data_IF_645291369382
#
_entry.id   IF_645291369382
#
_cell.length_a   1.000
_cell.length_b   1.000
_cell.length_c   1.000
_cell.angle_alpha   90.00
_cell.angle_beta   90.00
_cell.angle_gamma   90.00
#
_symmetry.space_group_name_H-M   'P 1'
#
loop_
_entity.id
_entity.type
_entity.pdbx_description
1 polymer ?
#
# COMPACT_ATOMS: atom_id res chain seq x y z
N UNK A 1 18.34 16.40 1.31
CA UNK A 1 17.95 16.19 0.10
C UNK A 1 17.06 17.57 -0.50
N UNK A 2 17.49 17.47 -1.70
CA UNK A 2 17.10 18.95 -2.90
C UNK A 2 15.89 18.90 -3.48
N UNK A 3 15.10 20.05 -3.42
CA UNK A 3 13.82 19.77 -3.91
C UNK A 3 13.69 21.02 -4.89
N UNK A 4 13.01 20.18 -6.24
CA UNK A 4 13.11 21.47 -7.23
C UNK A 4 11.53 21.72 -7.11
N UNK A 5 11.35 22.84 -7.87
CA UNK A 5 9.94 23.40 -7.89
C UNK A 5 9.54 23.14 -9.46
N UNK A 6 8.22 22.93 -9.38
CA UNK A 6 7.50 22.73 -10.49
C UNK A 6 6.31 23.28 -10.50
N UNK A 7 6.00 23.48 -11.58
CA UNK A 7 4.32 24.07 -11.77
C UNK A 7 3.59 23.01 -12.20
N UNK A 8 2.65 22.83 -11.87
CA UNK A 8 1.49 22.05 -12.17
C UNK A 8 0.01 22.13 -12.60
N UNK A 9 -0.50 21.84 -13.29
CA UNK A 9 -2.27 22.06 -13.43
C UNK A 9 -2.73 21.19 -12.05
N UNK A 10 -3.83 21.47 -11.11
CA UNK A 10 -4.32 20.34 -10.39
C UNK A 10 -5.66 20.61 -10.37
N UNK A 11 -6.97 20.01 -10.54
CA UNK A 11 -8.85 20.20 -10.47
C UNK A 11 -8.44 21.00 -9.32
N UNK A 12 -9.20 21.91 -9.06
CA UNK A 12 -9.69 22.93 -8.17
C UNK A 12 -10.57 22.34 -7.01
N UNK A 13 -11.19 21.31 -6.88
CA UNK A 13 -11.89 20.43 -5.92
C UNK A 13 -10.89 19.48 -5.31
N UNK A 14 -9.71 19.14 -6.11
CA UNK A 14 -8.65 18.08 -5.03
C UNK A 14 -7.87 18.91 -4.58
N UNK A 15 -7.25 20.19 -5.44
CA UNK A 15 -6.57 21.17 -4.19
C UNK A 15 -7.61 21.70 -3.46
N UNK A 16 -8.88 21.80 -3.24
CA UNK A 16 -9.48 22.14 -1.76
C UNK A 16 -9.20 21.12 -0.73
N UNK A 17 -9.60 20.41 -1.32
CA UNK A 17 -9.76 18.90 -0.65
C UNK A 17 -7.95 18.29 0.18
N UNK A 18 -7.30 18.51 -0.82
CA UNK A 18 -5.83 18.25 -0.61
C UNK A 18 -5.74 19.22 0.80
N UNK A 19 -5.83 20.87 0.65
CA UNK A 19 -5.44 21.58 1.81
C UNK A 19 -6.45 21.48 2.64
N UNK A 20 -7.75 21.11 2.72
CA UNK A 20 -8.34 21.15 3.85
C UNK A 20 -7.48 19.68 4.70
N UNK A 21 -6.98 18.60 4.31
CA UNK A 21 -6.03 17.26 5.13
C UNK A 21 -5.16 18.03 5.50
N UNK A 22 -4.35 18.69 4.58
CA UNK A 22 -2.70 18.93 5.10
C UNK A 22 -2.71 19.76 5.45
N UNK A 23 -3.65 20.93 5.82
CA UNK A 23 -3.70 22.11 6.10
C UNK A 23 -2.70 23.24 5.07
N UNK A 24 -2.70 24.50 5.43
CA UNK A 24 -2.26 25.91 4.41
C UNK A 24 -0.81 25.92 3.92
N UNK A 25 -0.06 25.37 5.15
CA UNK A 25 1.30 24.93 4.96
C UNK A 25 2.27 23.44 4.33
N UNK A 26 1.81 22.77 4.39
CA UNK A 26 1.90 21.21 3.99
C UNK A 26 1.56 20.43 2.80
N UNK A 27 0.58 21.65 2.19
CA UNK A 27 0.41 20.84 0.73
C UNK A 27 1.77 20.48 -0.36
N UNK A 28 2.60 21.00 -0.09
CA UNK A 28 4.20 20.73 -0.61
C UNK A 28 4.12 18.94 -0.36
N UNK A 29 4.20 19.13 0.90
CA UNK A 29 4.88 18.11 1.76
C UNK A 29 3.77 16.65 1.23
N UNK A 30 2.44 17.08 1.55
CA UNK A 30 1.45 16.28 1.34
C UNK A 30 1.53 15.66 -0.08
N UNK A 31 1.60 16.68 -0.99
CA UNK A 31 1.77 16.29 -2.59
C UNK A 31 2.74 15.17 -2.83
N UNK A 32 4.00 15.21 -2.37
CA UNK A 32 5.36 14.99 -2.22
C UNK A 32 5.10 13.22 -1.87
N UNK A 33 4.09 13.23 -0.66
CA UNK A 33 4.48 11.88 -0.02
C UNK A 33 3.08 10.95 -0.55
N UNK A 34 2.47 11.80 -1.47
CA UNK A 34 1.50 10.89 -1.96
C UNK A 34 1.79 10.73 -3.75
N UNK A 35 2.58 11.32 -3.72
CA UNK A 35 3.21 10.95 -5.03
C UNK A 35 4.21 9.82 -4.91
N UNK A 36 5.09 10.18 -4.09
CA UNK A 36 6.14 8.81 -3.43
C UNK A 36 4.69 7.17 -3.31
N UNK A 37 3.90 7.52 -3.05
CA UNK A 37 3.33 6.22 -2.60
C UNK A 37 2.79 6.00 -3.98
N UNK A 38 1.92 6.67 -4.64
CA UNK A 38 1.47 6.29 -6.09
C UNK A 38 2.76 5.36 -6.83
N UNK A 39 3.70 6.33 -6.82
CA UNK A 39 5.28 5.73 -7.65
C UNK A 39 5.42 4.07 -7.02
N UNK A 40 5.98 3.85 -5.53
CA UNK A 40 5.46 3.03 -4.91
C UNK A 40 4.50 1.86 -5.46
N UNK A 41 3.50 2.42 -5.53
CA UNK A 41 2.52 1.21 -6.05
C UNK A 41 1.98 1.11 -7.47
N UNK A 42 2.65 2.20 -8.27
CA UNK A 42 3.01 1.58 -9.68
C UNK A 42 3.78 0.75 -10.09
N UNK A 43 5.06 0.58 -9.67
CA UNK A 43 6.19 -0.10 -8.97
C UNK A 43 5.47 -1.40 -9.38
N UNK A 44 4.83 -1.72 -7.80
CA UNK A 44 4.33 -3.04 -7.28
C UNK A 44 3.67 -3.82 -8.61
N UNK A 45 2.84 -2.53 -8.88
CA UNK A 45 1.33 -3.32 -9.88
C UNK A 45 2.28 -3.64 -11.39
N UNK A 46 3.60 -3.01 -11.76
CA UNK A 46 4.32 -3.37 -12.45
C UNK A 46 5.16 -4.75 -12.10
N UNK A 47 5.80 -4.79 -11.18
CA UNK A 47 6.17 -6.17 -10.76
C UNK A 47 5.29 -7.47 -10.67
N UNK A 48 4.01 -7.09 -10.01
CA UNK A 48 3.11 -8.15 -10.53
C UNK A 48 2.23 -8.80 -11.55
N UNK A 49 2.63 -7.31 -12.66
CA UNK A 49 2.10 -8.22 -13.68
C UNK A 49 3.17 -9.06 -14.58
N UNK A 50 4.55 -8.32 -14.23
CA UNK A 50 5.67 -9.25 -14.43
C UNK A 50 5.51 -10.82 -14.44
N UNK A 51 5.23 -11.11 -13.19
CA UNK A 51 5.35 -12.43 -12.46
C UNK A 51 4.11 -13.35 -12.86
N UNK A 52 2.67 -12.10 -13.12
CA UNK A 52 1.64 -12.99 -13.93
C UNK A 52 2.21 -13.33 -14.98
N UNK A 53 2.70 -12.83 -16.12
CA UNK A 53 3.03 -12.55 -17.11
C UNK A 53 4.42 -13.94 -17.43
N UNK A 54 4.69 -14.25 -16.42
CA UNK A 54 5.95 -15.60 -16.72
C UNK A 54 5.36 -16.73 -16.19
N UNK A 55 4.65 -16.44 -14.78
CA UNK A 55 4.11 -17.80 -14.20
C UNK A 55 2.82 -18.09 -14.72
N UNK A 56 2.29 -17.13 -14.82
CA UNK A 56 0.53 -17.24 -15.46
C UNK A 56 -0.15 -17.06 -13.62
N UNK A 57 -1.67 -17.67 -13.71
CA UNK A 57 -2.77 -17.00 -12.69
C UNK A 57 -2.11 -17.56 -11.79
N UNK A 58 -2.63 -17.67 -10.44
CA UNK A 58 -2.11 -18.32 -9.09
C UNK A 58 -3.79 -19.28 -8.88
N UNK A 59 -3.42 -20.38 -8.99
CA UNK A 59 -4.79 -21.07 -9.11
C UNK A 59 -5.90 -21.14 -7.98
N UNK A 60 -6.77 -20.94 -7.83
CA UNK A 60 -8.18 -20.23 -7.07
C UNK A 60 -7.96 -22.08 -5.84
N UNK A 61 -7.47 -23.03 -5.90
CA UNK A 61 -7.04 -23.98 -4.96
C UNK A 61 -6.08 -23.67 -4.18
N UNK A 62 -4.99 -23.48 -4.55
CA UNK A 62 -3.87 -22.78 -3.97
C UNK A 62 -4.07 -21.69 -3.17
N UNK A 63 -4.69 -20.56 -3.73
CA UNK A 63 -4.84 -19.37 -2.48
C UNK A 63 -6.04 -19.86 -1.71
N UNK A 64 -6.86 -20.74 -1.73
CA UNK A 64 -7.66 -21.27 -0.59
C UNK A 64 -6.53 -22.18 0.02
N UNK A 65 -5.92 -23.38 -0.04
CA UNK A 65 -5.20 -23.92 0.82
C UNK A 65 -4.60 -22.62 1.62
N UNK A 66 -3.90 -22.06 1.08
CA UNK A 66 -2.71 -20.86 1.89
C UNK A 66 -3.31 -20.05 2.60
N UNK A 67 -4.76 -19.92 2.72
CA UNK A 67 -5.85 -19.20 3.51
C UNK A 67 -6.02 -19.82 4.59
N UNK A 68 -6.08 -20.91 4.55
CA UNK A 68 -6.41 -21.85 5.54
C UNK A 68 -5.11 -22.05 6.41
N UNK A 69 -4.03 -22.04 5.64
CA UNK A 69 -2.90 -22.33 6.37
C UNK A 69 -2.55 -21.61 7.26
N UNK A 70 -2.65 -19.89 6.78
CA UNK A 70 -2.34 -18.44 7.19
C UNK A 70 -3.23 -18.44 8.42
N UNK A 71 -4.49 -18.73 8.71
CA UNK A 71 -5.43 -18.67 9.32
C UNK A 71 -5.33 -19.79 10.63
N UNK A 72 -4.77 -20.82 10.03
CA UNK A 72 -4.27 -22.13 11.32
C UNK A 72 -2.99 -21.56 12.06
N UNK A 73 -2.05 -20.54 11.20
CA UNK A 73 -0.88 -19.96 12.10
C UNK A 73 -1.18 -19.25 13.30
N UNK A 74 -2.68 -18.39 12.94
CA UNK A 74 -2.48 -17.50 13.95
C UNK A 74 -3.15 -18.45 15.32
N UNK A 75 -3.38 -19.37 15.47
CA UNK A 75 -3.96 -20.44 16.64
C UNK A 75 -2.73 -20.85 17.15
N UNK A 76 -1.66 -20.45 17.46
CA UNK A 76 -0.93 -20.85 18.80
C UNK A 76 -1.67 -20.75 20.02
N UNK A 77 -1.22 -22.00 20.46
CA UNK A 77 -1.58 -22.74 21.67
C UNK A 77 -1.66 -21.67 22.94
N UNK A 78 -3.04 -21.82 23.59
CA UNK A 78 -3.16 -21.33 25.02
C UNK A 78 -2.39 -21.85 25.84
N UNK A 79 -0.92 -21.61 26.03
CA UNK A 79 -0.42 -22.45 27.30
C UNK A 79 -0.90 -21.81 28.98
N UNK A 80 -1.74 -23.03 29.35
CA UNK A 80 -1.95 -23.23 30.62
C UNK A 80 -0.80 -22.51 31.62
N UNK A 81 -1.55 -21.50 32.16
CA UNK A 81 -0.48 -20.55 33.49
C UNK A 81 -0.76 -21.73 34.23
N UNK A 82 0.40 -22.30 34.98
CA UNK A 82 0.92 -22.86 36.02
C UNK A 82 0.86 -21.91 37.05
N UNK A 83 -0.21 -22.21 37.96
CA UNK A 83 -0.31 -21.83 39.24
C UNK A 83 0.65 -22.26 40.13
N UNK A 84 1.40 -21.66 40.49
CA UNK A 84 2.53 -21.82 41.78
C UNK A 84 2.84 -20.47 42.69
#
# INVERSE_FOLDING_TARGET
>A
MSVSKVSLSIDEEVLAEARDRAGRRELSSYVTDALRRQLQHDRLGELLAELDATAGPIPDDLMEEARQLWRGAVEEPKTPRRSA
#
